data_IF_009939850503
#
_entry.id   IF_009939850503
#
_cell.length_a   1.000
_cell.length_b   1.000
_cell.length_c   1.000
_cell.angle_alpha   90.00
_cell.angle_beta   90.00
_cell.angle_gamma   90.00
#
_symmetry.space_group_name_H-M   'P 1'
#
loop_
_entity.id
_entity.type
_entity.pdbx_description
1 polymer ?
#
# COMPACT_ATOMS: atom_id res chain seq x y z
N UNK A 1 5.95 -25.48 37.60
CA UNK A 1 6.14 -23.98 37.33
C UNK A 1 5.23 -23.59 36.97
N UNK A 2 4.54 -22.31 37.52
CA UNK A 2 2.90 -21.70 37.50
C UNK A 2 3.20 -21.15 36.36
N UNK A 3 2.64 -21.82 35.07
CA UNK A 3 2.78 -20.71 33.98
C UNK A 3 1.76 -19.40 34.04
N UNK A 4 3.02 -18.28 34.42
CA UNK A 4 2.01 -16.76 34.11
C UNK A 4 1.31 -16.70 33.12
N UNK A 5 0.06 -16.92 33.58
CA UNK A 5 -1.11 -16.80 32.47
C UNK A 5 -1.31 -15.56 32.19
N UNK A 6 -0.87 -14.34 30.77
CA UNK A 6 -1.02 -13.22 30.68
C UNK A 6 -2.09 -12.75 30.85
N UNK A 7 -2.30 -11.59 31.80
CA UNK A 7 -2.80 -10.17 31.25
C UNK A 7 -3.57 -9.69 30.42
N UNK A 8 -4.86 -9.27 30.60
CA UNK A 8 -5.20 -9.18 29.74
C UNK A 8 -4.47 -7.31 29.11
N UNK A 9 -3.96 -7.19 27.80
CA UNK A 9 -3.24 -5.34 27.62
C UNK A 9 -4.16 -4.21 28.12
N UNK A 10 -6.02 -4.82 28.35
CA UNK A 10 -6.75 -3.29 27.96
C UNK A 10 -7.39 -3.17 29.48
N UNK A 11 -7.50 -4.54 30.06
CA UNK A 11 -8.33 -4.05 31.65
C UNK A 11 -7.37 -4.19 32.48
N UNK A 12 -5.86 -5.30 32.28
CA UNK A 12 -5.32 -6.01 33.13
C UNK A 12 -5.77 -6.55 34.35
N UNK A 13 -7.01 -6.85 34.11
CA UNK A 13 -8.03 -7.58 35.74
C UNK A 13 -8.02 -9.28 34.96
N UNK A 14 -8.39 -9.63 33.88
CA UNK A 14 -8.46 -10.97 33.63
C UNK A 14 -7.53 -11.43 32.73
N UNK A 15 -7.71 -12.53 32.22
CA UNK A 15 -6.30 -13.69 31.99
C UNK A 15 -6.51 -13.09 30.17
N UNK A 16 -6.06 -13.57 29.49
CA UNK A 16 -5.64 -13.35 28.08
C UNK A 16 -6.39 -14.63 27.47
N UNK A 17 -7.89 -14.58 26.56
CA UNK A 17 -8.15 -15.70 25.79
C UNK A 17 -7.87 -15.30 24.59
N UNK A 18 -7.51 -14.30 24.34
CA UNK A 18 -7.98 -13.68 22.71
C UNK A 18 -6.70 -13.06 22.10
N UNK A 19 -6.85 -12.92 20.30
CA UNK A 19 -5.72 -12.83 20.05
C UNK A 19 -5.12 -11.50 20.48
N UNK A 20 -3.87 -10.71 20.08
CA UNK A 20 -3.99 -9.18 20.61
C UNK A 20 -3.19 -8.84 22.35
N UNK A 21 -3.68 -9.90 22.84
CA UNK A 21 -3.42 -10.21 24.29
C UNK A 21 -4.49 -9.34 24.94
N UNK A 22 -5.66 -9.80 24.58
CA UNK A 22 -7.13 -9.24 24.91
C UNK A 22 -7.84 -10.89 26.16
N UNK A 23 -8.36 -10.21 26.62
CA UNK A 23 -9.94 -11.10 26.93
C UNK A 23 -10.96 -10.64 26.61
N UNK A 24 -11.75 -11.95 26.38
CA UNK A 24 -13.04 -11.86 25.99
C UNK A 24 -13.63 -10.83 25.69
N UNK A 25 -14.13 -10.15 26.69
CA UNK A 25 -14.71 -8.65 26.71
C UNK A 25 -14.24 -8.06 26.04
N UNK A 26 -12.85 -7.10 26.47
CA UNK A 26 -12.46 -6.40 25.68
C UNK A 26 -12.20 -6.71 24.14
N UNK A 27 -11.72 -8.03 23.42
CA UNK A 27 -12.09 -8.09 22.23
C UNK A 27 -12.87 -7.50 21.20
N UNK A 28 -14.49 -7.91 21.98
CA UNK A 28 -15.63 -7.77 21.16
C UNK A 28 -16.24 -6.07 21.75
N UNK A 29 -15.69 -5.63 22.92
CA UNK A 29 -16.13 -4.31 23.17
C UNK A 29 -15.50 -3.34 21.71
N UNK A 30 -16.79 -2.68 20.58
CA UNK A 30 -15.91 -1.90 19.76
C UNK A 30 -14.74 -0.58 20.12
N UNK A 31 -14.06 -0.89 19.42
CA UNK A 31 -12.76 0.11 19.13
C UNK A 31 -11.76 -0.43 20.27
N UNK A 32 -11.95 -1.03 21.17
CA UNK A 32 -10.83 -1.41 21.98
C UNK A 32 -9.78 -2.28 21.38
N UNK A 33 -10.48 -3.76 20.30
CA UNK A 33 -9.27 -4.51 19.53
C UNK A 33 -8.52 -3.83 18.87
N UNK A 34 -9.19 -2.68 17.67
CA UNK A 34 -8.33 -1.94 17.09
C UNK A 34 -7.20 -1.22 17.68
N UNK A 35 -7.35 -0.93 18.96
CA UNK A 35 -6.16 0.00 19.79
C UNK A 35 -4.67 -1.16 19.75
N UNK A 36 -5.17 -2.11 19.39
CA UNK A 36 -4.02 -3.49 19.46
C UNK A 36 -3.53 -3.69 18.31
N UNK A 37 -2.46 -3.64 17.81
CA UNK A 37 -2.10 -4.17 16.51
C UNK A 37 -2.12 -6.13 16.20
N UNK A 38 -2.09 -6.33 15.23
CA UNK A 38 -2.50 -7.72 15.09
C UNK A 38 -0.82 -8.36 14.92
N UNK A 39 -0.09 -8.90 16.21
CA UNK A 39 1.03 -9.43 15.87
C UNK A 39 1.43 -10.96 15.29
N UNK A 40 0.59 -11.70 14.89
CA UNK A 40 0.02 -12.71 13.98
C UNK A 40 1.01 -13.04 13.38
N UNK A 41 2.00 -13.74 12.24
CA UNK A 41 2.48 -13.73 11.48
C UNK A 41 2.07 -13.90 10.20
N UNK A 42 0.28 -14.02 10.17
CA UNK A 42 -0.15 -13.29 8.98
C UNK A 42 -0.98 -12.26 9.26
N UNK A 43 -0.47 -11.49 10.41
CA UNK A 43 -0.85 -9.75 10.49
C UNK A 43 -1.13 -9.15 8.77
N UNK A 44 -2.08 -8.67 8.17
CA UNK A 44 -1.51 -7.39 7.09
C UNK A 44 -0.19 -6.24 8.34
N UNK A 45 0.92 -6.35 7.45
CA UNK A 45 1.77 -5.36 7.85
C UNK A 45 2.23 -4.12 6.64
N UNK A 46 2.42 -3.10 7.54
CA UNK A 46 2.87 -2.15 6.11
C UNK A 46 1.73 -1.53 5.21
N UNK A 47 2.19 -0.46 4.29
CA UNK A 47 0.85 -0.10 3.41
C UNK A 47 -0.08 -0.84 2.97
N UNK A 48 -1.45 -1.21 2.18
CA UNK A 48 -1.88 -2.28 1.52
C UNK A 48 -1.20 -1.79 0.47
N UNK A 49 -1.40 -2.69 -0.49
CA UNK A 49 -1.38 -2.32 -2.23
C UNK A 49 -2.30 -1.92 -2.53
N UNK A 50 -3.56 -2.02 -2.49
CA UNK A 50 -4.76 -1.36 -2.47
C UNK A 50 -5.05 -2.51 -4.15
N UNK A 51 -4.75 -3.77 -3.99
CA UNK A 51 -4.99 -4.76 -5.30
C UNK A 51 -5.95 -4.63 -5.37
N UNK A 52 -6.62 -4.79 -6.58
CA UNK A 52 -8.33 -5.15 -7.40
C UNK A 52 -8.68 -4.06 -7.49
N UNK A 53 -8.99 -3.37 -6.58
CA UNK A 53 -10.58 -2.01 -7.39
C UNK A 53 -9.62 -0.80 -7.15
N UNK A 54 -8.46 -0.16 -6.83
CA UNK A 54 -7.97 0.74 -6.55
C UNK A 54 -7.90 1.59 -8.31
N UNK A 55 -8.39 2.57 -7.62
CA UNK A 55 -8.46 4.22 -9.15
C UNK A 55 -6.62 3.47 -10.07
N UNK A 56 -6.80 3.70 -11.33
CA UNK A 56 -6.00 3.75 -12.05
C UNK A 56 -4.79 5.09 -11.69
N UNK A 57 -3.61 4.95 -11.90
CA UNK A 57 -2.66 6.23 -11.55
C UNK A 57 -3.27 7.09 -12.62
N UNK A 58 -3.06 8.63 -12.93
CA UNK A 58 -3.40 9.13 -13.86
C UNK A 58 -2.25 9.06 -15.08
N UNK A 59 -0.95 8.91 -15.04
CA UNK A 59 -0.05 9.02 -15.38
C UNK A 59 1.20 7.50 -15.84
N UNK A 60 1.59 7.24 -16.71
CA UNK A 60 2.62 6.21 -16.57
C UNK A 60 3.85 6.81 -15.84
N UNK A 61 4.44 5.46 -15.85
CA UNK A 61 6.23 5.81 -15.93
C UNK A 61 7.07 5.59 -16.84
N UNK A 62 8.25 6.46 -16.97
CA UNK A 62 8.97 5.86 -18.25
C UNK A 62 10.16 5.09 -16.95
N UNK A 63 10.58 5.18 -15.42
CA UNK A 63 10.90 4.15 -15.18
C UNK A 63 11.00 2.72 -14.72
N UNK A 64 12.17 2.54 -15.40
CA UNK A 64 12.53 0.89 -15.70
C UNK A 64 12.44 0.04 -14.57
N UNK A 65 11.61 -1.01 -14.48
CA UNK A 65 11.54 -1.73 -13.08
C UNK A 65 13.23 -2.09 -12.54
N UNK A 66 12.63 -2.26 -11.25
CA UNK A 66 13.80 -2.05 -10.27
C UNK A 66 15.14 -1.06 -10.43
N UNK A 67 14.43 -0.10 -10.96
CA UNK A 67 15.00 1.10 -10.69
C UNK A 67 14.77 2.06 -9.41
N UNK A 68 15.54 2.76 -9.02
CA UNK A 68 15.13 3.64 -7.70
C UNK A 68 14.23 4.34 -7.74
N UNK A 69 14.17 4.86 -9.16
CA UNK A 69 12.99 6.23 -9.58
C UNK A 69 11.45 5.19 -9.54
N UNK A 70 11.29 4.47 -10.32
CA UNK A 70 10.34 3.19 -9.96
C UNK A 70 9.56 2.83 -9.00
N UNK A 71 10.64 2.57 -7.75
CA UNK A 71 10.15 2.66 -6.55
C UNK A 71 9.77 3.92 -5.95
N UNK A 72 10.13 4.82 -6.19
CA UNK A 72 9.44 5.97 -5.63
C UNK A 72 8.36 6.60 -6.25
N UNK A 73 7.56 6.08 -7.54
CA UNK A 73 6.40 5.98 -8.09
C UNK A 73 5.47 5.21 -7.36
N UNK A 74 6.35 3.40 -7.38
CA UNK A 74 5.50 2.68 -6.71
C UNK A 74 4.88 3.24 -4.90
N UNK A 75 5.79 3.87 -4.61
CA UNK A 75 5.71 4.38 -2.82
C UNK A 75 4.73 5.34 -3.07
N UNK A 76 5.15 6.37 -3.61
CA UNK A 76 3.72 7.18 -3.98
C UNK A 76 2.09 7.18 -4.43
N UNK A 77 2.35 6.10 -5.21
CA UNK A 77 0.70 5.40 -5.70
C UNK A 77 0.31 4.90 -4.48
N UNK A 78 1.36 3.93 -3.43
CA UNK A 78 0.90 3.52 -2.28
C UNK A 78 0.28 4.76 -1.59
N UNK A 79 1.10 5.39 -1.36
CA UNK A 79 0.18 6.26 -0.42
C UNK A 79 -0.94 7.16 -0.93
N UNK A 80 -1.41 7.06 -1.87
CA UNK A 80 -2.48 7.57 -2.94
C UNK A 80 -3.43 6.66 -2.64
N UNK A 81 -3.64 5.59 -2.37
CA UNK A 81 -4.22 3.99 -2.62
C UNK A 81 -4.66 4.03 -4.22
N UNK A 82 -4.07 4.52 -4.84
CA UNK A 82 -3.84 4.12 -6.16
C UNK A 82 -3.32 2.51 -6.45
N UNK A 83 -3.96 1.84 -7.60
CA UNK A 83 -3.10 0.93 -8.50
C UNK A 83 -1.64 1.26 -8.83
N UNK A 84 -1.02 0.24 -8.27
CA UNK A 84 0.74 0.12 -8.05
C UNK A 84 1.50 0.28 -9.58
N UNK A 85 0.51 -0.20 -10.82
CA UNK A 85 1.33 -0.41 -11.70
C UNK A 85 -0.01 0.33 -13.02
N UNK A 86 0.19 0.95 -13.72
CA UNK A 86 0.23 1.63 -15.14
C UNK A 86 0.03 0.25 -16.54
N UNK A 87 -1.12 -0.07 -16.91
CA UNK A 87 -0.59 -0.68 -17.89
C UNK A 87 0.62 -0.13 -19.06
N UNK A 88 0.61 1.12 -19.45
CA UNK A 88 1.39 1.82 -20.14
C UNK A 88 2.90 2.18 -19.05
N UNK A 89 3.11 1.74 -17.99
CA UNK A 89 4.41 1.58 -17.56
C UNK A 89 5.51 0.70 -18.31
N UNK A 90 6.92 1.36 -18.18
CA UNK A 90 7.80 0.88 -19.05
C UNK A 90 7.90 -0.39 -18.16
N UNK A 91 8.16 -1.42 -19.13
CA UNK A 91 8.37 -2.89 -18.78
C UNK A 91 9.85 -3.08 -18.71
N UNK A 92 10.98 -2.45 -19.40
CA UNK A 92 12.34 -2.82 -19.61
C UNK A 92 12.90 -1.11 -19.71
N UNK A 93 14.41 -1.33 -20.17
CA UNK A 93 14.61 -0.01 -20.10
C UNK A 93 14.55 0.61 -21.17
N UNK A 94 14.43 1.94 -21.61
CA UNK A 94 13.98 2.30 -22.87
C UNK A 94 12.38 2.49 -23.54
N UNK A 95 11.59 1.66 -22.72
CA UNK A 95 10.22 1.06 -23.68
C UNK A 95 9.58 2.81 -23.75
N UNK A 96 9.29 2.63 -25.03
CA UNK A 96 7.96 3.57 -25.38
C UNK A 96 6.89 3.62 -25.08
N UNK A 97 6.38 2.42 -24.37
CA UNK A 97 4.83 2.60 -24.13
C UNK A 97 4.35 4.16 -23.40
N UNK A 98 4.65 3.98 -22.32
CA UNK A 98 4.51 5.15 -21.59
C UNK A 98 4.66 6.72 -22.23
N UNK A 99 5.59 7.21 -23.36
CA UNK A 99 5.91 8.29 -24.28
C UNK A 99 4.52 7.78 -24.88
N UNK A 100 4.31 7.08 -25.71
CA UNK A 100 3.45 7.15 -26.92
C UNK A 100 1.86 6.91 -25.95
N UNK A 101 1.70 6.80 -24.91
CA UNK A 101 0.34 7.21 -24.58
C UNK A 101 0.38 8.20 -23.45
N UNK A 102 1.35 8.46 -23.32
CA UNK A 102 1.17 10.46 -22.91
C UNK A 102 0.95 11.26 -24.31
N UNK A 103 1.78 10.71 -25.56
CA UNK A 103 1.26 11.93 -27.05
C UNK A 103 -0.14 11.32 -27.42
N UNK A 104 -0.63 9.95 -27.51
CA UNK A 104 -1.98 9.80 -27.94
C UNK A 104 -3.07 10.27 -26.74
N UNK A 105 -2.70 10.76 -25.31
CA UNK A 105 -3.53 11.58 -24.43
C UNK A 105 -3.72 12.92 -24.51
N UNK A 106 -2.36 13.66 -25.07
CA UNK A 106 -1.82 14.71 -25.39
C UNK A 106 -1.41 15.65 -23.75
N UNK A 107 -0.75 14.64 -23.29
CA UNK A 107 -0.02 14.66 -22.25
C UNK A 107 0.95 14.93 -22.29
N UNK A 108 1.89 15.03 -23.91
CA UNK A 108 3.50 15.39 -23.58
C UNK A 108 3.35 16.78 -23.54
N UNK A 109 4.25 17.11 -22.64
CA UNK A 109 4.48 18.56 -22.65
C UNK A 109 5.55 18.87 -23.58
N UNK A 110 5.27 19.01 -24.91
CA UNK A 110 6.10 19.55 -26.02
C UNK A 110 5.51 21.31 -26.16
N UNK A 111 6.38 22.47 -26.38
CA UNK A 111 5.97 22.98 -27.08
C UNK A 111 5.71 22.96 -28.52
N UNK A 112 4.27 23.63 -29.11
CA UNK A 112 3.74 23.83 -30.24
C UNK A 112 5.10 23.85 -31.41
N UNK A 113 5.20 23.09 -32.55
CA UNK A 113 6.66 23.22 -33.19
C UNK A 113 6.34 24.59 -33.47
N UNK A 114 7.81 25.25 -33.49
CA UNK A 114 8.03 26.66 -33.86
C UNK A 114 7.75 26.48 -35.38
N UNK A 115 6.87 26.95 -35.91
CA UNK A 115 7.15 27.61 -37.82
C UNK A 115 8.72 28.07 -37.51
N UNK A 116 9.40 27.48 -38.80
CA UNK A 116 10.11 28.31 -39.73
C UNK A 116 9.77 29.88 -40.57
#
# INVERSE_FOLDING_TARGET
>A
MATSTAVCRHCHKCKVNRPRGLCWSCYYTPGVKEQYPSTSKYARRGVGNFNGNAPLPPLPTTAPPGSPEKLAVLEERTRRKQALFHPADARYPGDPRPLEYLRQHGLDASPPPQAA
#
